data_IF_453546372786
#
_entry.id   IF_453546372786
#
_cell.length_a   1.000
_cell.length_b   1.000
_cell.length_c   1.000
_cell.angle_alpha   90.00
_cell.angle_beta   90.00
_cell.angle_gamma   90.00
#
_symmetry.space_group_name_H-M   'P 1'
#
loop_
_entity.id
_entity.type
_entity.pdbx_description
1 polymer ?
#
# COMPACT_ATOMS: atom_id res chain seq x y z
N UNK A 1 59.77 8.42 4.98
CA UNK A 1 58.88 9.23 4.36
C UNK A 1 58.70 8.39 3.13
N UNK A 2 57.34 7.89 3.38
CA UNK A 2 56.79 7.00 2.13
C UNK A 2 55.23 7.07 2.27
N UNK A 3 54.80 7.83 1.35
CA UNK A 3 53.10 7.72 0.97
C UNK A 3 53.22 6.01 0.61
N UNK A 4 52.73 5.74 1.31
CA UNK A 4 51.75 4.22 0.57
C UNK A 4 50.42 3.68 0.97
N UNK A 5 49.40 3.79 0.33
CA UNK A 5 47.73 2.98 0.47
C UNK A 5 46.91 3.40 1.48
N UNK A 6 45.66 4.10 0.65
CA UNK A 6 45.01 3.41 0.31
C UNK A 6 43.73 3.79 -0.34
N UNK A 7 43.57 4.18 -1.63
CA UNK A 7 42.27 4.29 -2.08
C UNK A 7 41.66 2.97 -1.85
N UNK A 8 41.05 3.18 -0.74
CA UNK A 8 39.43 2.24 -0.78
C UNK A 8 38.69 2.30 -1.97
N UNK A 9 39.16 1.60 -2.65
CA UNK A 9 38.08 1.37 -3.68
C UNK A 9 37.03 0.27 -2.92
N UNK A 10 36.23 0.95 -2.66
CA UNK A 10 35.00 0.24 -1.94
C UNK A 10 33.65 1.03 -2.37
N UNK A 11 33.28 0.94 -3.54
CA UNK A 11 31.87 1.42 -4.18
C UNK A 11 30.86 1.10 -2.71
N UNK A 12 30.27 2.34 -2.22
CA UNK A 12 28.90 2.34 -2.04
C UNK A 12 27.95 1.65 -2.31
N UNK A 13 27.71 -0.54 -1.94
CA UNK A 13 26.83 -1.30 -2.48
C UNK A 13 25.57 -0.46 -1.83
N UNK A 14 24.88 0.29 -2.36
CA UNK A 14 23.61 0.94 -1.35
C UNK A 14 22.52 -0.17 -2.12
N UNK A 15 22.11 -1.14 -0.84
CA UNK A 15 20.98 -2.26 -1.43
C UNK A 15 19.61 -0.90 -1.45
N UNK A 16 19.44 -0.70 -2.85
CA UNK A 16 17.99 -0.32 -3.11
C UNK A 16 16.85 -0.63 -2.28
N UNK A 17 16.57 -1.58 -2.17
CA UNK A 17 15.22 -2.30 -1.29
C UNK A 17 15.30 -1.63 0.17
N UNK A 18 16.38 -1.90 0.67
CA UNK A 18 16.98 -1.39 2.35
C UNK A 18 16.48 0.17 2.51
N UNK A 19 17.53 1.03 1.34
CA UNK A 19 16.95 2.25 1.66
C UNK A 19 15.54 2.83 1.15
N UNK A 20 15.16 1.91 0.13
CA UNK A 20 13.76 2.46 0.13
C UNK A 20 12.81 2.39 1.09
N UNK A 21 13.09 1.36 2.44
CA UNK A 21 12.54 0.75 3.27
C UNK A 21 12.42 1.77 4.19
N UNK A 22 13.49 2.52 4.43
CA UNK A 22 14.01 3.04 5.30
C UNK A 22 13.34 4.61 5.14
N UNK A 23 13.31 4.87 3.97
CA UNK A 23 12.41 6.04 3.71
C UNK A 23 10.96 6.17 3.17
N UNK A 24 10.37 5.38 3.07
CA UNK A 24 9.16 4.28 2.54
C UNK A 24 8.70 3.64 3.61
N UNK A 25 8.77 3.80 5.02
CA UNK A 25 8.24 3.02 6.15
C UNK A 25 6.97 2.89 6.19
N UNK A 26 6.02 1.69 6.19
CA UNK A 26 4.57 0.80 6.36
C UNK A 26 3.83 2.20 7.45
N UNK A 27 2.94 2.76 7.61
CA UNK A 27 1.68 3.06 8.66
C UNK A 27 1.41 2.34 9.57
N UNK A 28 0.83 2.61 10.54
CA UNK A 28 0.20 1.79 11.39
C UNK A 28 -1.04 1.30 11.05
N UNK A 29 -1.94 1.89 10.04
CA UNK A 29 -2.96 1.47 9.44
C UNK A 29 -3.02 0.12 8.22
N UNK A 30 -1.61 0.73 7.49
CA UNK A 30 -1.01 -0.45 6.71
C UNK A 30 -0.90 -1.91 7.35
N UNK A 31 0.19 -1.27 8.74
CA UNK A 31 0.62 -2.95 9.18
C UNK A 31 -0.35 -3.39 10.30
N UNK A 32 -1.66 -2.91 10.25
CA UNK A 32 -2.47 -3.38 10.85
C UNK A 32 -2.99 -4.45 9.43
N UNK A 33 -3.49 -3.89 8.77
CA UNK A 33 -4.18 -4.97 7.71
C UNK A 33 -3.08 -5.88 7.33
N UNK A 34 -2.04 -5.69 7.03
CA UNK A 34 -0.95 -6.45 7.22
C UNK A 34 -0.96 -7.70 8.31
N UNK A 35 -1.25 -7.15 9.71
CA UNK A 35 -0.99 -8.16 10.68
C UNK A 35 -2.25 -9.00 10.48
N UNK A 36 -3.58 -8.12 10.45
CA UNK A 36 -4.80 -9.04 10.07
C UNK A 36 -4.68 -9.99 8.85
N UNK A 37 -3.81 -9.84 7.65
CA UNK A 37 -3.84 -11.33 6.65
C UNK A 37 -2.99 -12.21 7.35
N UNK A 38 -2.14 -11.57 7.90
CA UNK A 38 -1.32 -12.83 8.51
C UNK A 38 -2.23 -13.92 9.72
N UNK A 39 -2.68 -12.75 10.62
CA UNK A 39 -4.11 -13.97 11.46
C UNK A 39 -4.69 -14.31 11.25
N UNK A 40 -5.38 -14.17 10.16
CA UNK A 40 -6.95 -15.08 9.00
C UNK A 40 -5.65 -15.92 8.20
N UNK A 41 -4.46 -16.17 8.29
CA UNK A 41 -4.07 -17.19 7.55
C UNK A 41 -4.31 -16.72 6.27
N UNK A 42 -4.04 -15.85 5.73
CA UNK A 42 -4.11 -15.26 4.31
C UNK A 42 -2.89 -15.14 3.28
N UNK A 43 -2.52 -15.40 2.18
CA UNK A 43 -1.49 -15.13 1.05
C UNK A 43 -0.83 -13.69 1.78
N UNK A 44 0.52 -13.63 1.92
CA UNK A 44 1.13 -12.48 2.08
C UNK A 44 1.54 -11.74 0.56
N UNK A 45 0.31 -11.70 -0.02
CA UNK A 45 0.40 -11.62 -1.83
C UNK A 45 0.81 -9.48 -1.99
N UNK A 46 0.53 -8.94 -0.29
CA UNK A 46 0.21 -7.27 -0.56
C UNK A 46 1.62 -7.17 -1.38
N UNK A 47 1.12 -5.57 -1.97
CA UNK A 47 1.88 -4.89 -2.67
C UNK A 47 3.04 -4.16 -1.43
N UNK A 48 4.21 -4.31 -1.87
CA UNK A 48 5.09 -3.39 -1.04
C UNK A 48 4.71 -2.08 -0.98
N UNK A 49 5.01 -1.58 0.56
CA UNK A 49 5.06 0.00 1.00
C UNK A 49 5.36 1.03 -0.10
N UNK A 50 6.50 0.86 -0.72
CA UNK A 50 6.23 1.82 -1.73
C UNK A 50 5.93 1.92 -2.76
N UNK A 51 4.76 0.69 -3.26
CA UNK A 51 3.70 0.11 -4.46
C UNK A 51 2.59 0.96 -4.12
N UNK A 52 2.32 0.96 -2.87
CA UNK A 52 1.13 1.27 -1.87
C UNK A 52 0.91 2.90 -2.12
N UNK A 53 2.31 3.51 -2.05
CA UNK A 53 2.59 4.85 -1.77
C UNK A 53 2.63 5.47 -3.61
N UNK A 54 3.16 4.69 -4.30
CA UNK A 54 3.03 5.07 -5.97
C UNK A 54 0.90 5.18 -6.26
N UNK A 55 0.51 4.13 -5.94
CA UNK A 55 -0.69 4.34 -6.09
C UNK A 55 -1.53 5.11 -5.65
N UNK A 56 -1.37 5.42 -4.43
CA UNK A 56 -1.40 6.80 -3.84
C UNK A 56 -1.37 7.91 -4.79
N UNK A 57 -0.01 8.36 -5.41
CA UNK A 57 0.55 9.52 -5.98
C UNK A 57 -0.19 9.45 -7.23
N UNK A 58 -0.71 8.08 -7.84
CA UNK A 58 -0.79 8.49 -9.61
C UNK A 58 -2.68 8.77 -8.74
N UNK A 59 -3.61 8.23 -8.16
CA UNK A 59 -4.64 8.59 -8.13
C UNK A 59 -4.67 10.03 -7.72
N UNK A 60 -3.97 10.60 -6.75
CA UNK A 60 -3.99 12.22 -6.70
C UNK A 60 -3.81 12.58 -7.78
N UNK A 61 -2.43 12.25 -8.29
CA UNK A 61 -1.79 12.74 -9.46
C UNK A 61 -2.85 12.95 -10.81
N UNK A 62 -3.47 11.74 -10.92
CA UNK A 62 -4.30 12.14 -12.27
C UNK A 62 -5.52 12.85 -11.77
N UNK A 63 -5.85 12.97 -10.46
CA UNK A 63 -7.38 13.73 -10.12
C UNK A 63 -8.52 12.54 -9.91
N UNK A 64 -8.16 11.21 -9.73
CA UNK A 64 -9.17 10.12 -9.88
C UNK A 64 -10.46 10.20 -8.86
N UNK A 65 -11.34 10.37 -9.69
CA UNK A 65 -12.77 10.06 -8.61
C UNK A 65 -13.27 8.81 -8.45
N UNK A 66 -12.97 7.76 -9.41
CA UNK A 66 -13.24 5.97 -9.34
C UNK A 66 -11.84 5.91 -9.74
N UNK A 67 -12.25 4.73 -9.01
CA UNK A 67 -11.56 3.49 -9.12
C UNK A 67 -12.13 2.05 -8.99
N UNK A 68 -11.40 1.30 -10.16
CA UNK A 68 -11.98 -0.37 -10.13
C UNK A 68 -10.67 -0.99 -9.26
N UNK A 69 -10.65 -1.82 -8.49
CA UNK A 69 -9.64 -2.32 -8.08
C UNK A 69 -10.41 -3.66 -8.16
N UNK A 70 -8.87 -5.25 -8.73
CA UNK A 70 -8.97 -6.18 -8.76
C UNK A 70 -8.18 -6.90 -8.09
N UNK A 71 -8.76 -8.05 -7.06
CA UNK A 71 -7.67 -8.63 -6.60
C UNK A 71 -7.65 -7.49 -5.32
N UNK A 72 -8.94 -7.77 -4.38
CA UNK A 72 -8.36 -7.18 -2.82
C UNK A 72 -7.93 -7.38 -1.79
N UNK A 73 -8.28 -8.67 -1.57
CA UNK A 73 -7.51 -9.80 -0.32
C UNK A 73 -7.67 -8.84 0.99
N UNK A 74 -6.70 -8.18 1.50
CA UNK A 74 -6.89 -8.03 2.57
C UNK A 74 -7.25 -6.52 3.09
N UNK A 75 -6.92 -5.86 1.34
CA UNK A 75 -7.52 -4.53 1.34
C UNK A 75 -6.22 -3.40 1.52
N UNK A 76 -5.17 -3.90 1.28
CA UNK A 76 -3.52 -3.38 1.52
C UNK A 76 -3.56 -2.03 0.60
N UNK A 77 -3.86 -2.47 -1.00
CA UNK A 77 -3.88 -1.68 -2.38
C UNK A 77 -4.60 -0.42 -2.12
N UNK A 78 -6.03 -1.24 -1.73
CA UNK A 78 -6.88 -0.68 -1.46
C UNK A 78 -7.54 0.95 -0.34
N UNK A 79 -6.70 0.23 0.43
CA UNK A 79 -6.27 1.88 1.54
C UNK A 79 -5.56 2.78 0.60
N UNK A 80 -4.39 2.53 -0.17
CA UNK A 80 -3.73 3.11 -0.66
C UNK A 80 -4.38 3.95 -1.58
N UNK A 81 -5.16 3.65 -2.37
CA UNK A 81 -6.05 3.88 -3.25
C UNK A 81 -7.08 4.81 -2.90
N UNK A 82 -7.91 4.59 -1.94
CA UNK A 82 -8.65 4.90 -1.19
C UNK A 82 -8.23 6.29 -0.69
N UNK A 83 -7.14 6.62 -0.12
CA UNK A 83 -5.97 7.57 0.05
C UNK A 83 -5.84 8.95 -0.70
N UNK A 84 -6.04 8.40 -1.72
CA UNK A 84 -5.58 9.07 -3.24
C UNK A 84 -6.63 10.12 -3.88
N UNK A 85 -7.81 9.31 -3.36
CA UNK A 85 -9.10 9.82 -3.73
C UNK A 85 -9.72 10.98 -3.27
N UNK A 86 -9.28 10.80 -1.95
CA UNK A 86 -9.92 12.09 -1.03
C UNK A 86 -11.97 11.67 -0.36
N UNK A 87 -11.75 12.88 0.23
CA UNK A 87 -13.79 12.30 0.98
C UNK A 87 -14.52 12.27 -0.06
N UNK A 88 -14.40 12.71 -1.91
CA UNK A 88 -15.85 12.47 -2.36
C UNK A 88 -15.07 11.11 -2.96
N UNK A 89 -14.26 10.26 -2.77
CA UNK A 89 -14.07 9.33 -3.87
C UNK A 89 -14.95 8.31 -3.75
N UNK A 90 -14.57 7.40 -5.09
CA UNK A 90 -15.40 6.14 -4.95
C UNK A 90 -14.39 5.19 -5.09
N UNK A 91 -14.46 4.08 -4.48
CA UNK A 91 -13.34 2.72 -4.76
C UNK A 91 -14.40 1.24 -5.18
N UNK A 92 -14.58 0.35 -6.25
CA UNK A 92 -15.04 -0.31 -5.99
C UNK A 92 -14.08 -1.45 -5.87
N UNK A 93 -13.66 -2.17 -5.44
CA UNK A 93 -12.78 -3.61 -5.39
C UNK A 93 -13.40 -4.87 -5.65
N UNK A 94 -12.97 -5.51 -6.42
CA UNK A 94 -13.40 -7.06 -6.75
C UNK A 94 -12.49 -7.93 -5.82
N UNK A 95 -13.28 -8.82 -5.47
CA UNK A 95 -12.13 -10.01 -5.04
C UNK A 95 -13.27 -11.30 -4.95
N UNK A 96 -12.49 -12.31 -5.87
CA UNK A 96 -13.17 -13.33 -6.37
C UNK A 96 -13.20 -14.83 -5.33
N UNK A 97 -12.08 -14.52 -4.04
CA UNK A 97 -12.11 -15.81 -2.97
C UNK A 97 -12.68 -15.11 -1.73
N UNK A 98 -14.02 -15.28 -1.53
CA UNK A 98 -15.06 -15.63 -0.69
C UNK A 98 -14.20 -15.07 0.76
N UNK A 99 -13.26 -16.61 1.07
CA UNK A 99 -12.70 -16.42 2.08
C UNK A 99 -11.74 -14.96 2.75
N UNK A 100 -11.14 -14.15 1.47
CA UNK A 100 -10.41 -13.25 1.79
C UNK A 100 -11.22 -11.79 2.25
N UNK A 101 -12.47 -11.89 1.73
CA UNK A 101 -13.73 -10.73 2.08
C UNK A 101 -13.77 -10.50 3.10
N UNK A 102 -13.96 -9.64 3.95
CA UNK A 102 -14.62 -9.45 5.12
C UNK A 102 -15.97 -9.54 5.43
N UNK A 103 -16.93 -10.25 6.59
CA UNK A 103 -18.08 -10.88 6.54
C UNK A 103 -19.19 -9.81 6.34
N UNK A 104 -19.96 -10.40 5.68
CA UNK A 104 -21.05 -9.17 5.46
C UNK A 104 -21.24 -8.18 3.96
N UNK A 105 -20.29 -8.69 3.52
CA UNK A 105 -19.68 -7.83 2.30
C UNK A 105 -20.41 -8.62 0.97
N UNK A 106 -21.01 -7.52 -0.16
CA UNK A 106 -21.12 -8.09 -1.20
C UNK A 106 -19.95 -8.69 -1.78
N UNK A 107 -20.37 -9.07 -3.17
CA UNK A 107 -18.70 -10.04 -4.66
C UNK A 107 -17.83 -8.84 -4.38
N UNK A 108 -18.64 -7.35 -4.69
CA UNK A 108 -18.00 -6.07 -5.31
C UNK A 108 -18.32 -5.20 -3.80
N UNK A 109 -17.25 -4.82 -3.64
CA UNK A 109 -17.53 -3.67 -2.36
C UNK A 109 -17.04 -2.54 -2.82
N UNK A 110 -17.89 -1.31 -3.06
CA UNK A 110 -18.06 -0.07 -3.17
C UNK A 110 -17.41 0.36 -1.40
N UNK A 111 -16.43 1.20 -1.34
CA UNK A 111 -16.14 1.74 0.01
C UNK A 111 -16.34 3.32 -1.23
N UNK A 112 -16.99 4.14 -0.44
CA UNK A 112 -16.82 5.47 -0.98
C UNK A 112 -16.20 6.20 0.62
N UNK A 113 -15.21 6.98 0.36
CA UNK A 113 -13.99 7.68 1.36
C UNK A 113 -14.68 8.49 2.12
N UNK A 114 -16.23 8.70 2.67
CA UNK A 114 -16.64 9.74 3.24
C UNK A 114 -16.01 9.59 5.08
N UNK A 115 -15.59 10.08 4.56
CA UNK A 115 -14.92 10.98 6.76
C UNK A 115 -16.43 11.36 6.70
N UNK A 116 -17.26 11.08 8.27
CA UNK A 116 -18.06 11.74 8.68
C UNK A 116 -17.24 12.38 9.71
N UNK A 117 -17.46 14.04 8.94
CA UNK A 117 -16.89 15.54 9.71
C UNK A 117 -18.06 16.21 10.48
N UNK A 118 -17.85 16.78 11.60
CA UNK A 118 -18.27 17.45 13.15
C UNK A 118 -18.73 18.69 12.42
N UNK A 119 -20.19 18.70 11.70
CA UNK A 119 -20.49 19.87 11.25
C UNK A 119 -20.77 20.61 12.34
#
# INVERSE_FOLDING_TARGET
MEASGICAEGGLEVDRHRYTESVLAEDSELGRIRRSAEERGMPQISVPPELGRLLEILVRGFGARRVLEIGALAGYSGLCLARGLGDEGEIISLELNSAYRPPGTAEHRACRTRREGPT
#
